data_IF_678223469783
#
_entry.id   IF_678223469783
#
_cell.length_a   1.000
_cell.length_b   1.000
_cell.length_c   1.000
_cell.angle_alpha   90.00
_cell.angle_beta   90.00
_cell.angle_gamma   90.00
#
_symmetry.space_group_name_H-M   'P 1'
#
loop_
_entity.id
_entity.type
_entity.pdbx_description
1 polymer ?
#
# COMPACT_ATOMS: atom_id res chain seq x y z
N UNK A 1 11.33 21.55 -7.48
CA UNK A 1 10.09 21.56 -6.38
C UNK A 1 9.17 20.30 -6.29
N UNK A 2 9.37 19.81 -7.90
CA UNK A 2 8.52 18.35 -7.85
C UNK A 2 9.28 17.32 -7.25
N UNK A 3 10.35 16.92 -7.18
CA UNK A 3 11.24 15.83 -6.55
C UNK A 3 10.82 15.36 -5.13
N UNK A 4 10.42 16.20 -4.43
CA UNK A 4 9.89 16.19 -2.96
C UNK A 4 8.85 15.45 -2.74
N UNK A 5 7.64 16.10 -3.88
CA UNK A 5 6.71 15.54 -3.45
C UNK A 5 6.60 14.05 -4.20
N UNK A 6 7.66 13.60 -4.99
CA UNK A 6 7.80 12.47 -5.85
C UNK A 6 7.80 11.74 -5.03
N UNK A 7 9.25 11.79 -4.21
CA UNK A 7 9.68 10.90 -3.00
C UNK A 7 8.67 10.80 -2.07
N UNK A 8 8.50 11.57 -1.24
CA UNK A 8 6.86 11.54 -0.03
C UNK A 8 6.09 10.68 -0.67
N UNK A 9 5.22 10.44 -2.69
CA UNK A 9 4.65 9.99 -2.63
C UNK A 9 5.06 8.25 -2.81
N UNK A 10 6.02 8.03 -2.95
CA UNK A 10 6.71 6.51 -3.07
C UNK A 10 6.35 6.22 -1.45
N UNK A 11 6.93 7.16 -0.63
CA UNK A 11 7.18 6.43 1.05
C UNK A 11 5.84 6.42 1.25
N UNK A 12 4.95 7.60 1.05
CA UNK A 12 3.92 6.91 1.73
C UNK A 12 2.96 5.44 1.09
N UNK A 13 3.04 5.42 0.01
CA UNK A 13 2.85 3.85 -0.83
C UNK A 13 3.36 2.70 -0.12
N UNK A 14 4.53 2.65 0.35
CA UNK A 14 5.54 1.72 0.75
C UNK A 14 5.16 2.04 1.96
N UNK A 15 4.30 3.31 3.03
CA UNK A 15 4.10 2.87 4.35
C UNK A 15 2.58 2.32 4.13
N UNK A 16 1.40 2.53 3.60
CA UNK A 16 0.45 2.10 3.73
C UNK A 16 0.59 0.49 3.34
N UNK A 17 1.50 0.09 2.26
CA UNK A 17 1.98 -1.61 2.32
C UNK A 17 2.15 -2.28 3.79
N UNK A 18 3.25 -1.23 4.45
CA UNK A 18 3.31 -1.82 6.03
C UNK A 18 2.12 -1.74 6.72
N UNK A 19 1.34 -0.92 6.82
CA UNK A 19 0.25 -0.65 7.50
C UNK A 19 -1.27 -2.13 7.17
N UNK A 20 -1.29 -2.43 5.70
CA UNK A 20 -1.88 -3.56 5.20
C UNK A 20 -1.81 -4.83 5.69
N UNK A 21 -0.35 -5.05 6.16
CA UNK A 21 0.24 -5.99 6.21
C UNK A 21 0.02 -6.54 8.03
N UNK A 22 0.51 -5.55 8.31
CA UNK A 22 0.31 -4.96 10.01
C UNK A 22 -0.97 -5.38 10.31
N UNK A 23 -2.39 -5.05 9.61
CA UNK A 23 -3.72 -4.90 9.46
C UNK A 23 -4.27 -6.69 9.35
N UNK A 24 -3.45 -6.91 8.55
CA UNK A 24 -3.53 -8.75 8.39
C UNK A 24 -3.18 -10.02 9.40
N UNK A 25 -2.26 -9.16 9.99
CA UNK A 25 -1.55 -9.75 11.25
C UNK A 25 -2.24 -9.95 12.38
N UNK A 26 -3.82 -8.54 12.45
CA UNK A 26 -4.57 -9.17 13.25
C UNK A 26 -5.28 -10.30 13.82
N UNK A 27 -5.24 -11.10 14.84
CA UNK A 27 -6.34 -12.28 15.15
C UNK A 27 -7.82 -11.84 15.23
N UNK A 28 -8.23 -10.88 14.84
CA UNK A 28 -9.79 -11.12 14.98
C UNK A 28 -10.24 -10.61 13.84
N UNK A 29 -9.81 -10.84 12.52
CA UNK A 29 -10.73 -10.45 11.21
C UNK A 29 -11.47 -11.17 10.79
N UNK A 30 -12.06 -10.64 10.65
CA UNK A 30 -13.45 -11.22 9.74
C UNK A 30 -13.34 -11.56 7.71
N UNK A 31 -13.15 -12.87 7.91
CA UNK A 31 -12.97 -13.44 6.31
C UNK A 31 -13.23 -12.08 5.37
N UNK A 32 -14.54 -11.58 5.54
CA UNK A 32 -14.48 -10.27 4.66
C UNK A 32 -13.57 -9.20 4.62
N UNK A 33 -12.90 -8.84 5.63
CA UNK A 33 -12.05 -7.74 6.32
C UNK A 33 -10.76 -8.78 5.66
N UNK A 34 -10.55 -9.66 5.66
CA UNK A 34 -9.17 -9.90 4.90
C UNK A 34 -8.93 -9.94 3.43
N UNK A 35 -10.40 -10.19 3.25
CA UNK A 35 -10.07 -10.32 1.82
C UNK A 35 -9.90 -8.73 0.94
N UNK A 36 -10.70 -7.86 1.77
CA UNK A 36 -10.69 -6.26 1.45
C UNK A 36 -9.20 -5.95 1.66
N UNK A 37 -8.30 -6.31 3.11
CA UNK A 37 -6.83 -6.10 3.00
C UNK A 37 -6.36 -6.43 1.82
N UNK A 38 -6.35 -7.62 1.47
CA UNK A 38 -5.62 -8.59 0.44
C UNK A 38 -5.75 -7.90 -0.98
N UNK A 39 -7.04 -6.84 -1.59
CA UNK A 39 -7.52 -6.33 -2.39
C UNK A 39 -6.85 -5.03 -2.74
N UNK A 40 -7.18 -4.15 -1.01
CA UNK A 40 -6.01 -3.09 -1.16
C UNK A 40 -4.60 -2.97 -1.29
N UNK A 41 -4.24 -4.14 -0.40
CA UNK A 41 -2.94 -4.11 -0.81
C UNK A 41 -2.29 -4.44 -2.06
N UNK A 42 -2.86 -5.43 -2.84
CA UNK A 42 -3.09 -5.69 -4.45
C UNK A 42 -2.67 -4.40 -5.09
N UNK A 43 -3.50 -3.39 -5.03
CA UNK A 43 -4.20 -2.03 -5.44
C UNK A 43 -3.28 -1.66 -5.31
N UNK A 44 -2.48 -0.74 -3.82
CA UNK A 44 -1.14 -0.04 -3.89
C UNK A 44 -0.35 -0.70 -4.21
N UNK A 45 0.17 -1.66 -4.62
CA UNK A 45 1.31 -2.38 -5.02
C UNK A 45 1.24 -2.66 -6.54
N UNK A 46 -0.17 -2.12 -7.08
CA UNK A 46 0.15 -2.04 -8.55
C UNK A 46 0.18 -0.18 -8.70
N UNK A 47 -0.21 0.17 -7.63
CA UNK A 47 -0.19 1.61 -7.55
C UNK A 47 1.72 1.79 -7.58
N UNK A 48 2.07 1.58 -6.50
CA UNK A 48 3.87 1.61 -6.69
C UNK A 48 4.25 1.54 -7.61
N UNK A 49 4.26 0.43 -8.31
CA UNK A 49 4.97 -0.23 -9.21
C UNK A 49 5.12 0.84 -10.65
N UNK A 50 3.40 1.04 -10.96
CA UNK A 50 3.28 2.27 -12.00
C UNK A 50 4.01 3.33 -11.56
N UNK A 51 3.99 4.04 -10.21
CA UNK A 51 4.33 5.19 -9.62
C UNK A 51 6.14 5.29 -10.37
N UNK A 52 6.68 3.98 -9.84
CA UNK A 52 8.26 3.59 -9.68
C UNK A 52 8.72 3.51 -11.37
N UNK A 53 7.60 3.23 -12.18
CA UNK A 53 8.19 2.73 -13.32
C UNK A 53 7.82 4.37 -14.27
N UNK A 54 6.86 5.11 -14.13
CA UNK A 54 6.62 6.30 -14.57
C UNK A 54 7.63 7.40 -14.21
N UNK A 55 9.08 7.24 -13.30
CA UNK A 55 10.10 7.80 -12.66
C UNK A 55 11.90 7.63 -13.49
#
# INVERSE_FOLDING_TARGET
MTDTTDTETGEHLRAALRHLEAARQQEDLRKTNAVALENVSNTVSTVLREYEGDR
#
